data_IF_730157389023
#
_entry.id   IF_730157389023
#
_cell.length_a   1.000
_cell.length_b   1.000
_cell.length_c   1.000
_cell.angle_alpha   90.00
_cell.angle_beta   90.00
_cell.angle_gamma   90.00
#
_symmetry.space_group_name_H-M   'P 1'
#
loop_
_entity.id
_entity.type
_entity.pdbx_description
1 polymer ?
#
# COMPACT_ATOMS: atom_id res chain seq x y z
N UNK A 1 1.02 -0.97 -8.66
CA UNK A 1 1.09 -1.66 -7.44
C UNK A 1 -0.52 -0.72 -6.81
N UNK A 2 -0.71 -1.33 -6.10
CA UNK A 2 -2.24 -0.77 -5.72
C UNK A 2 -2.47 -0.42 -4.44
N UNK A 3 -2.94 0.96 -3.77
CA UNK A 3 -3.32 0.98 -2.29
C UNK A 3 -4.72 0.42 -2.67
N UNK A 4 -5.00 -0.53 -1.87
CA UNK A 4 -6.52 -0.99 -1.04
C UNK A 4 -7.06 -0.25 0.11
N UNK A 5 -7.60 0.39 0.16
CA UNK A 5 -8.16 1.04 0.96
C UNK A 5 -9.83 0.55 1.94
N UNK A 6 -9.86 -0.02 2.89
CA UNK A 6 -11.28 -0.78 3.40
C UNK A 6 -11.54 -0.24 4.58
N UNK A 7 -12.99 0.03 4.66
CA UNK A 7 -13.84 -0.06 6.31
C UNK A 7 -13.16 -1.22 7.24
N UNK A 8 -12.55 -1.24 8.36
CA UNK A 8 -12.46 -2.34 9.04
C UNK A 8 -12.91 -1.61 10.33
N UNK A 9 -14.46 -1.71 10.54
CA UNK A 9 -15.20 -1.27 11.76
C UNK A 9 -15.51 -0.16 11.72
N UNK A 10 -15.26 0.68 11.01
CA UNK A 10 -15.15 2.18 11.27
C UNK A 10 -13.97 2.77 11.52
N UNK A 11 -12.94 2.11 11.45
CA UNK A 11 -11.58 2.09 10.56
C UNK A 11 -11.02 2.14 9.78
N UNK A 12 -10.25 3.53 8.91
CA UNK A 12 -9.63 2.78 7.36
C UNK A 12 -8.32 2.39 7.55
N UNK A 13 -8.08 1.07 7.11
CA UNK A 13 -7.18 0.31 6.93
C UNK A 13 -6.39 0.32 5.38
N UNK A 14 -5.79 0.63 5.02
CA UNK A 14 -4.65 1.20 3.75
C UNK A 14 -3.62 -0.46 3.44
N UNK A 15 -3.47 -1.01 2.58
CA UNK A 15 -2.58 -2.16 2.26
C UNK A 15 -2.37 -1.99 1.03
N UNK A 16 -0.65 -1.98 0.75
CA UNK A 16 0.09 -2.22 -0.59
C UNK A 16 -0.26 -3.46 -1.26
N UNK A 17 -1.26 -3.44 -1.89
CA UNK A 17 -1.02 -4.91 -3.02
C UNK A 17 -0.03 -5.14 -4.44
N UNK A 18 -0.09 -5.94 -4.55
CA UNK A 18 1.29 -6.31 -5.91
C UNK A 18 0.12 -6.34 -7.04
N UNK A 19 -0.98 -7.22 -6.78
CA UNK A 19 -2.57 -6.93 -8.14
C UNK A 19 -3.35 -7.49 -7.00
N UNK A 20 -4.57 -7.39 -7.94
CA UNK A 20 -6.03 -7.40 -7.15
C UNK A 20 -6.91 -8.34 -8.03
N UNK A 21 -8.06 -8.82 -7.91
CA UNK A 21 -9.25 -9.64 -9.07
C UNK A 21 -10.41 -9.33 -8.16
N UNK A 22 -11.54 -8.44 -9.11
CA UNK A 22 -13.11 -8.21 -8.33
C UNK A 22 -13.99 -9.55 -8.55
N UNK A 23 -14.27 -10.68 -8.29
CA UNK A 23 -14.76 -11.90 -8.68
C UNK A 23 -16.31 -11.78 -7.30
N UNK A 24 -17.47 -11.42 -8.10
CA UNK A 24 -18.44 -12.16 -7.22
C UNK A 24 -18.63 -10.96 -6.06
N UNK A 25 -18.50 -9.99 -5.82
CA UNK A 25 -18.57 -9.30 -4.72
C UNK A 25 -17.24 -9.37 -3.76
N UNK A 26 -16.26 -9.63 -4.08
CA UNK A 26 -15.13 -10.20 -3.60
C UNK A 26 -13.76 -9.81 -4.07
N UNK A 27 -13.36 -8.47 -3.15
CA UNK A 27 -11.76 -8.41 -3.83
C UNK A 27 -10.90 -9.45 -3.24
N UNK A 28 -10.04 -9.61 -4.28
CA UNK A 28 -8.91 -11.11 -3.38
C UNK A 28 -7.82 -9.99 -4.07
N UNK A 29 -6.73 -9.30 -3.23
CA UNK A 29 -5.62 -9.02 -2.93
C UNK A 29 -4.37 -9.49 -3.15
N UNK A 30 -3.20 -9.90 -3.72
CA UNK A 30 -1.81 -10.09 -3.42
C UNK A 30 -1.20 -9.30 -2.55
N UNK A 31 -1.21 -9.04 -1.17
CA UNK A 31 -0.12 -8.35 -0.47
C UNK A 31 0.66 -9.56 0.56
N UNK A 32 1.87 -8.76 0.48
CA UNK A 32 3.00 -9.19 0.81
C UNK A 32 3.46 -10.72 0.27
N UNK A 33 3.02 -10.72 -0.91
CA UNK A 33 2.95 -12.58 -1.52
C UNK A 33 1.71 -13.35 -1.05
N UNK A 34 0.82 -12.92 -0.18
CA UNK A 34 -0.28 -13.62 0.09
C UNK A 34 -1.75 -13.12 -0.03
N UNK A 35 -2.36 -13.94 -0.74
CA UNK A 35 -3.79 -13.48 -1.45
C UNK A 35 -4.72 -13.40 0.00
N UNK A 36 -5.27 -12.06 -0.03
CA UNK A 36 -5.99 -11.68 0.94
C UNK A 36 -7.71 -11.24 0.14
N UNK A 37 -9.02 -11.64 1.19
CA UNK A 37 -10.12 -10.62 0.64
C UNK A 37 -10.37 -10.41 1.37
N UNK A 38 -11.24 -9.59 0.86
CA UNK A 38 -12.24 -8.08 1.26
C UNK A 38 -13.60 -8.67 0.87
N UNK A 39 -14.42 -8.20 1.54
CA UNK A 39 -16.04 -7.95 0.92
C UNK A 39 -15.71 -6.94 0.22
N UNK A 40 -16.37 -6.44 -0.84
CA UNK A 40 -16.48 -5.32 -2.22
C UNK A 40 -17.10 -4.13 -1.14
N UNK A 41 -18.08 -4.54 -0.71
CA UNK A 41 -18.73 -3.51 0.21
C UNK A 41 -17.76 -2.61 1.53
N UNK A 42 -17.05 -3.23 1.77
CA UNK A 42 -15.76 -2.95 2.78
C UNK A 42 -14.69 -2.30 2.24
N UNK A 43 -14.93 -2.41 0.94
CA UNK A 43 -13.84 -1.79 0.04
C UNK A 43 -14.25 -0.20 -0.13
N UNK A 44 -13.30 0.80 0.22
CA UNK A 44 -13.47 2.17 0.19
C UNK A 44 -13.13 2.46 -1.19
N UNK A 45 -11.63 2.48 -1.37
CA UNK A 45 -11.01 2.47 -2.74
C UNK A 45 -9.63 1.81 -2.77
N UNK A 46 -9.68 1.74 -4.66
CA UNK A 46 -7.83 1.48 -4.94
C UNK A 46 -7.21 1.87 -6.39
N UNK A 47 -6.40 2.33 -5.13
CA UNK A 47 -5.63 3.94 -6.13
C UNK A 47 -4.44 2.76 -6.98
N UNK A 48 -3.92 3.30 -8.06
CA UNK A 48 -2.57 2.89 -8.80
C UNK A 48 -1.49 3.27 -8.23
N UNK A 49 -0.76 2.86 -7.94
CA UNK A 49 0.62 3.66 -7.27
C UNK A 49 1.80 3.23 -8.52
N UNK A 50 2.04 4.50 -9.22
CA UNK A 50 3.06 4.86 -10.14
C UNK A 50 4.30 4.79 -9.28
N UNK A 51 5.11 3.96 -10.02
CA UNK A 51 6.58 4.08 -9.29
C UNK A 51 7.15 5.68 -9.31
N UNK A 52 7.60 5.87 -8.21
CA UNK A 52 8.53 7.44 -8.37
C UNK A 52 9.72 7.32 -8.94
N UNK A 53 9.65 8.35 -9.43
CA UNK A 53 10.51 9.12 -11.04
C UNK A 53 11.87 8.83 -10.46
N UNK A 54 12.97 8.42 -11.11
CA UNK A 54 14.38 8.43 -10.68
C UNK A 54 14.95 9.72 -10.13
N UNK A 55 14.40 10.64 -9.91
CA UNK A 55 14.15 11.87 -9.00
C UNK A 55 14.05 11.74 -7.96
N UNK A 56 13.61 10.48 -7.40
CA UNK A 56 13.55 9.91 -5.75
C UNK A 56 14.51 9.23 -5.03
N UNK A 57 15.50 8.94 -6.22
CA UNK A 57 16.29 8.23 -5.64
C UNK A 57 17.69 9.40 -5.13
N UNK A 58 17.31 10.52 -5.28
CA UNK A 58 18.50 11.47 -4.82
C UNK A 58 18.15 11.45 -3.62
N UNK A 59 16.88 12.08 -3.21
CA UNK A 59 16.52 12.10 -1.99
C UNK A 59 16.73 11.45 -0.77
N UNK A 60 16.74 10.06 -1.17
CA UNK A 60 17.25 8.97 -0.12
C UNK A 60 18.58 8.66 -0.38
N UNK A 61 19.32 9.66 -0.88
CA UNK A 61 20.92 9.35 -1.23
C UNK A 61 21.33 10.76 -0.04
N UNK A 62 20.09 11.89 -0.10
CA UNK A 62 21.01 12.95 0.62
C UNK A 62 20.20 13.16 1.82
N UNK A 63 20.01 11.77 2.54
CA UNK A 63 20.06 11.62 4.19
C UNK A 63 20.83 11.06 4.77
N UNK A 64 22.52 11.47 4.51
CA UNK A 64 23.15 11.29 5.45
C UNK A 64 22.76 11.02 7.23
N UNK A 65 22.56 10.08 7.92
CA UNK A 65 22.91 10.28 9.14
C UNK A 65 22.93 11.24 10.17
N UNK A 66 21.87 12.22 10.45
CA UNK A 66 21.40 12.92 11.10
C UNK A 66 20.95 12.63 12.14
N UNK A 67 21.77 11.45 13.33
CA UNK A 67 21.36 10.95 14.58
C UNK A 67 22.81 9.69 14.71
N UNK A 68 23.65 10.24 15.06
CA UNK A 68 24.96 9.83 15.96
C UNK A 68 25.89 10.30 16.33
N UNK A 69 24.73 11.68 17.45
CA UNK A 69 26.24 12.67 18.29
C UNK A 69 25.21 12.45 19.42
N UNK A 70 25.82 11.25 20.71
CA UNK A 70 26.43 11.59 22.25
C UNK A 70 27.18 10.43 22.43
N UNK A 71 28.68 11.00 23.12
CA UNK A 71 29.62 10.40 23.63
C UNK A 71 28.96 10.65 25.28
#
# INVERSE_FOLDING_TARGET
MFVISIDDHGDERNFLATSFNIDRGVVIATICGLKRKFDAADVIDILPVEPLSDRNDRFIAEQPERQRMHG
#
